data_IF_073025366263
#
_entry.id   IF_073025366263
#
_cell.length_a   1.000
_cell.length_b   1.000
_cell.length_c   1.000
_cell.angle_alpha   90.00
_cell.angle_beta   90.00
_cell.angle_gamma   90.00
#
_symmetry.space_group_name_H-M   'P 1'
#
loop_
_entity.id
_entity.type
_entity.pdbx_description
1 polymer ?
#
# COMPACT_ATOMS: atom_id res chain seq x y z
N UNK A 1 17.36 -11.07 3.97
CA UNK A 1 16.38 -13.15 3.28
C UNK A 1 16.07 -12.09 2.08
N UNK A 2 16.47 -13.18 0.75
CA UNK A 2 16.30 -12.80 -0.61
C UNK A 2 15.18 -12.94 -1.41
N UNK A 3 14.39 -12.33 -2.17
CA UNK A 3 13.57 -12.44 -3.06
C UNK A 3 13.80 -12.40 -4.46
N UNK A 4 13.97 -13.15 -5.29
CA UNK A 4 14.49 -12.92 -6.29
C UNK A 4 13.27 -13.87 -7.54
N UNK A 5 13.39 -13.16 -8.65
CA UNK A 5 12.39 -13.81 -9.68
C UNK A 5 12.17 -12.81 -11.28
N UNK A 6 11.35 -13.52 -11.92
CA UNK A 6 11.10 -12.75 -12.74
C UNK A 6 9.75 -12.33 -13.61
N UNK A 7 9.30 -11.39 -14.62
CA UNK A 7 7.82 -10.76 -14.83
C UNK A 7 8.05 -10.70 -16.28
N UNK A 8 7.03 -11.57 -16.47
CA UNK A 8 6.99 -11.56 -18.09
C UNK A 8 6.02 -10.87 -18.12
N UNK A 9 5.69 -9.86 -19.47
CA UNK A 9 4.37 -8.99 -19.59
C UNK A 9 4.50 -8.86 -21.65
N UNK A 10 3.52 -9.55 -22.09
CA UNK A 10 2.83 -9.30 -22.77
C UNK A 10 2.09 -8.43 -23.34
N UNK A 11 2.39 -7.66 -23.94
CA UNK A 11 1.61 -6.37 -24.45
C UNK A 11 0.84 -6.48 -25.76
N UNK A 12 -0.36 -6.29 -26.01
CA UNK A 12 -1.28 -6.64 -27.13
C UNK A 12 -0.90 -7.89 -27.66
N UNK A 13 -1.17 -9.23 -26.95
CA UNK A 13 -1.90 -10.70 -26.58
C UNK A 13 -2.26 -10.87 -27.73
N UNK A 14 -3.68 -10.57 -28.00
CA UNK A 14 -4.46 -10.44 -29.28
C UNK A 14 -4.83 -9.38 -30.13
N UNK A 15 -3.79 -8.50 -30.02
CA UNK A 15 -3.75 -7.35 -30.93
C UNK A 15 -4.84 -6.09 -30.73
N UNK A 16 -5.52 -6.39 -29.73
CA UNK A 16 -6.56 -5.66 -28.48
C UNK A 16 -6.03 -4.23 -27.45
N UNK A 17 -4.86 -4.61 -27.76
CA UNK A 17 -4.20 -4.26 -26.11
C UNK A 17 -4.30 -4.97 -25.12
N UNK A 18 -4.33 -6.04 -25.12
CA UNK A 18 -4.12 -7.19 -24.07
C UNK A 18 -3.57 -7.24 -23.47
N UNK A 19 -3.53 -7.33 -22.25
CA UNK A 19 -1.91 -7.84 -21.80
C UNK A 19 -2.12 -9.01 -20.76
N UNK A 20 -1.18 -10.04 -21.37
CA UNK A 20 -0.80 -11.42 -20.43
C UNK A 20 0.26 -11.08 -19.74
N UNK A 21 0.45 -11.17 -18.51
CA UNK A 21 1.61 -11.48 -17.39
C UNK A 21 1.14 -12.79 -16.47
N UNK A 22 2.56 -13.11 -16.53
CA UNK A 22 3.12 -14.29 -15.91
C UNK A 22 4.47 -13.45 -14.45
N UNK A 23 4.39 -13.49 -13.58
CA UNK A 23 5.30 -13.80 -12.70
C UNK A 23 5.46 -14.83 -11.73
N UNK A 24 6.93 -14.82 -11.81
CA UNK A 24 7.47 -15.59 -10.61
C UNK A 24 8.34 -15.62 -9.83
N UNK A 25 8.06 -15.74 -8.94
CA UNK A 25 8.88 -14.94 -7.26
C UNK A 25 9.79 -16.50 -6.64
N UNK A 26 11.02 -16.66 -6.10
CA UNK A 26 11.32 -17.79 -5.26
C UNK A 26 12.34 -17.28 -4.30
N UNK A 27 12.02 -17.91 -2.94
CA UNK A 27 13.29 -17.61 -2.04
C UNK A 27 12.29 -17.62 -0.66
N UNK A 28 12.36 -17.06 0.47
CA UNK A 28 11.36 -16.99 1.99
C UNK A 28 10.13 -16.54 1.27
N UNK A 29 9.84 -15.93 0.29
CA UNK A 29 8.25 -16.06 -0.23
C UNK A 29 8.14 -16.53 -1.84
N UNK A 30 7.61 -17.81 -2.34
CA UNK A 30 7.32 -17.81 -3.31
C UNK A 30 6.23 -17.53 -4.33
N UNK A 31 6.24 -16.77 -5.33
CA UNK A 31 5.02 -16.52 -5.79
C UNK A 31 4.62 -16.96 -7.20
N UNK A 32 3.61 -17.43 -7.54
CA UNK A 32 3.46 -17.52 -9.12
C UNK A 32 1.76 -17.09 -9.47
N UNK A 33 2.00 -15.94 -10.45
CA UNK A 33 0.57 -14.94 -10.89
C UNK A 33 1.07 -15.01 -12.02
N UNK A 34 -0.24 -15.33 -12.66
CA UNK A 34 -0.87 -15.39 -13.81
C UNK A 34 -2.06 -14.68 -13.83
N UNK A 35 -1.93 -13.22 -14.92
CA UNK A 35 -2.60 -12.29 -15.05
C UNK A 35 -3.17 -12.04 -16.43
N UNK A 36 -4.43 -11.99 -16.82
CA UNK A 36 -5.24 -11.26 -17.77
C UNK A 36 -5.62 -10.01 -17.96
N UNK A 37 -5.45 -8.78 -18.66
CA UNK A 37 -6.17 -7.69 -18.20
C UNK A 37 -6.75 -7.19 -20.06
N UNK A 38 -8.02 -7.05 -20.89
CA UNK A 38 -8.57 -6.27 -21.79
C UNK A 38 -8.75 -5.05 -21.43
N UNK A 39 -7.57 -4.26 -21.70
CA UNK A 39 -8.09 -2.54 -20.90
C UNK A 39 -9.86 -2.17 -21.68
N UNK A 40 -10.24 -2.56 -22.70
CA UNK A 40 -11.11 -2.17 -23.88
C UNK A 40 -12.31 -3.74 -24.31
N UNK A 41 -13.02 -3.58 -23.23
CA UNK A 41 -14.36 -4.75 -24.30
C UNK A 41 -15.28 -3.86 -24.56
N UNK A 42 -15.56 -2.47 -24.50
CA UNK A 42 -16.53 -1.97 -25.02
C UNK A 42 -16.20 -0.94 -26.26
N UNK A 43 -16.71 -0.92 -27.73
CA UNK A 43 -16.57 0.43 -28.48
C UNK A 43 -16.05 1.32 -28.13
N UNK A 44 -16.90 2.25 -26.95
CA UNK A 44 -16.45 3.20 -26.72
C UNK A 44 -14.97 3.29 -25.55
N UNK A 45 -14.17 2.20 -25.43
CA UNK A 45 -13.30 1.99 -24.70
C UNK A 45 -13.32 2.51 -23.51
N UNK A 46 -13.90 2.59 -22.28
CA UNK A 46 -14.44 2.44 -21.35
C UNK A 46 -14.41 1.42 -20.35
N UNK A 47 -14.52 0.62 -20.76
CA UNK A 47 -14.72 -0.44 -20.01
C UNK A 47 -13.69 -1.75 -20.48
N UNK A 48 -12.85 -2.31 -19.14
CA UNK A 48 -12.29 -3.00 -19.56
C UNK A 48 -12.51 -4.09 -18.05
N UNK A 49 -11.99 -6.09 -18.87
CA UNK A 49 -11.79 -6.87 -17.82
C UNK A 49 -10.86 -7.23 -17.49
N UNK A 50 -10.67 -7.97 -16.31
CA UNK A 50 -9.24 -8.74 -15.99
C UNK A 50 -9.46 -9.82 -15.03
N UNK A 51 -8.50 -10.68 -15.39
CA UNK A 51 -8.54 -12.30 -14.76
C UNK A 51 -7.17 -12.71 -13.96
N UNK A 52 -7.31 -12.86 -12.95
CA UNK A 52 -5.91 -13.54 -12.18
C UNK A 52 -5.92 -14.73 -12.25
N UNK A 53 -4.87 -15.28 -11.40
CA UNK A 53 -4.71 -16.21 -10.65
C UNK A 53 -3.53 -15.90 -9.79
N UNK A 54 -3.48 -16.20 -8.40
CA UNK A 54 -2.32 -15.93 -7.56
C UNK A 54 -1.89 -17.65 -6.84
N UNK A 55 -0.90 -17.98 -6.69
CA UNK A 55 -0.31 -18.74 -5.40
C UNK A 55 0.73 -18.11 -4.68
N UNK A 56 0.77 -18.60 -3.26
CA UNK A 56 1.78 -17.43 -2.44
C UNK A 56 2.31 -18.81 -1.71
N UNK A 57 3.50 -18.98 -0.82
CA UNK A 57 4.18 -19.58 -0.15
C UNK A 57 5.25 -18.73 0.64
N UNK A 58 5.16 -18.77 2.24
CA UNK A 58 5.62 -18.19 2.48
C UNK A 58 6.64 -18.64 3.50
N UNK A 59 8.08 -19.14 3.88
CA UNK A 59 9.06 -19.63 4.63
C UNK A 59 9.20 -18.94 6.06
N UNK A 60 8.91 -17.31 5.77
CA UNK A 60 8.88 -16.47 7.14
C UNK A 60 7.79 -15.89 6.69
N UNK A 61 7.27 -15.85 8.09
CA UNK A 61 5.58 -15.29 8.43
C UNK A 61 5.70 -14.54 10.13
N UNK A 62 5.07 -13.22 9.55
CA UNK A 62 4.77 -12.64 10.88
C UNK A 62 3.33 -13.32 11.85
N UNK A 63 3.48 -13.97 13.21
CA UNK A 63 2.63 -14.46 13.24
C UNK A 63 1.86 -13.56 14.65
N UNK A 64 2.57 -12.40 15.43
CA UNK A 64 2.25 -11.33 16.31
C UNK A 64 2.62 -10.05 16.45
N UNK A 65 1.82 -9.74 16.76
CA UNK A 65 2.76 -8.56 17.08
C UNK A 65 3.08 -7.73 18.49
N UNK A 66 4.02 -7.44 18.46
CA UNK A 66 4.28 -7.53 20.53
C UNK A 66 5.38 -6.03 20.07
N UNK A 67 4.65 -5.11 21.26
CA UNK A 67 5.59 -3.85 21.48
C UNK A 67 5.58 -2.84 20.20
N UNK A 68 4.45 -3.53 19.20
CA UNK A 68 4.49 -2.55 18.23
C UNK A 68 5.36 -2.93 16.84
N UNK A 69 6.22 -4.18 17.48
CA UNK A 69 7.04 -4.95 15.94
C UNK A 69 6.38 -6.43 15.90
N UNK A 70 6.51 -6.85 14.62
CA UNK A 70 6.16 -7.86 14.27
C UNK A 70 7.14 -9.16 14.64
N UNK A 71 6.44 -10.02 15.29
CA UNK A 71 7.43 -11.42 15.60
C UNK A 71 7.01 -12.41 14.78
N UNK A 72 8.39 -12.81 13.81
CA UNK A 72 8.16 -13.62 12.75
C UNK A 72 8.59 -14.94 13.08
N UNK A 73 8.50 -16.25 12.37
CA UNK A 73 8.65 -17.22 12.30
C UNK A 73 9.92 -17.45 10.95
N UNK A 74 10.18 -18.13 11.16
CA UNK A 74 11.47 -18.49 9.67
C UNK A 74 11.34 -19.94 9.66
N UNK A 75 11.39 -20.68 8.85
CA UNK A 75 11.14 -22.29 8.90
C UNK A 75 12.00 -22.75 6.86
N UNK A 76 12.24 -23.63 7.12
CA UNK A 76 12.52 -24.28 5.82
C UNK A 76 11.45 -25.11 5.63
N UNK A 77 10.22 -25.30 5.75
CA UNK A 77 9.02 -25.89 5.66
C UNK A 77 8.27 -24.44 5.56
N UNK A 78 7.10 -24.57 4.66
CA UNK A 78 6.02 -23.40 4.18
C UNK A 78 5.04 -23.35 5.52
N UNK A 79 5.40 -22.22 6.05
CA UNK A 79 4.27 -22.00 7.02
C UNK A 79 2.94 -21.03 6.97
N UNK A 80 2.92 -20.58 5.69
CA UNK A 80 1.81 -20.31 4.80
C UNK A 80 1.48 -20.44 3.40
N UNK A 81 0.26 -20.88 3.04
CA UNK A 81 0.07 -21.47 1.79
C UNK A 81 -1.47 -20.33 1.13
N UNK A 82 -1.53 -19.68 0.39
CA UNK A 82 -2.65 -19.08 -0.37
C UNK A 82 -2.48 -19.54 -1.74
N UNK A 83 -3.70 -19.27 -1.91
CA UNK A 83 -3.93 -19.29 -3.52
C UNK A 83 -5.20 -18.52 -3.67
N UNK A 84 -5.42 -17.47 -4.41
CA UNK A 84 -6.59 -16.86 -4.94
C UNK A 84 -6.88 -16.59 -6.60
N UNK A 85 -8.22 -16.75 -7.12
CA UNK A 85 -8.68 -15.94 -8.18
C UNK A 85 -9.55 -14.97 -7.92
N UNK A 86 -9.47 -14.21 -8.90
CA UNK A 86 -10.04 -12.80 -9.12
C UNK A 86 -10.72 -12.39 -10.69
N UNK A 87 -11.96 -12.05 -10.71
CA UNK A 87 -12.24 -11.58 -11.78
C UNK A 87 -12.85 -10.14 -11.16
N UNK A 88 -12.54 -9.09 -12.90
CA UNK A 88 -12.27 -7.51 -12.20
C UNK A 88 -13.00 -6.90 -13.33
N UNK A 89 -13.53 -5.94 -13.12
CA UNK A 89 -13.88 -4.54 -13.95
C UNK A 89 -13.47 -3.35 -13.97
N UNK A 90 -13.33 -2.47 -14.75
CA UNK A 90 -12.58 -1.23 -14.81
C UNK A 90 -13.51 -0.98 -15.45
N UNK A 91 -13.99 0.58 -14.98
CA UNK A 91 -14.96 1.54 -16.18
C UNK A 91 -14.53 2.64 -15.85
N UNK A 92 -13.61 3.65 -16.84
CA UNK A 92 -13.15 4.67 -17.25
C UNK A 92 -14.68 5.54 -17.47
N UNK A 93 -15.35 6.63 -16.84
CA UNK A 93 -16.28 7.63 -16.81
C UNK A 93 -15.54 8.84 -17.60
N UNK A 94 -15.01 9.38 -17.19
CA UNK A 94 -14.50 10.22 -17.05
C UNK A 94 -12.51 10.35 -17.78
N UNK A 95 -12.11 11.56 -17.89
CA UNK A 95 -10.64 11.95 -18.09
C UNK A 95 -9.58 10.93 -16.67
N UNK A 96 -10.51 11.79 -15.93
CA UNK A 96 -9.54 11.41 -14.36
C UNK A 96 -10.74 10.38 -13.11
N UNK A 97 -11.59 9.60 -13.79
CA UNK A 97 -12.51 8.85 -13.05
C UNK A 97 -12.51 7.67 -13.81
N UNK A 98 -11.86 7.23 -12.25
CA UNK A 98 -11.97 5.54 -12.80
C UNK A 98 -12.74 5.05 -11.73
N UNK A 99 -13.56 3.68 -12.02
CA UNK A 99 -14.01 2.71 -11.02
C UNK A 99 -13.65 1.43 -11.36
N UNK A 100 -13.59 0.53 -10.17
CA UNK A 100 -13.07 -0.86 -10.09
C UNK A 100 -14.10 -1.41 -9.32
N UNK A 101 -14.30 -2.77 -10.29
CA UNK A 101 -15.36 -3.89 -9.35
C UNK A 101 -14.26 -5.05 -9.31
N UNK A 102 -14.37 -5.96 -8.42
CA UNK A 102 -13.56 -7.38 -8.41
C UNK A 102 -14.29 -8.04 -7.53
N UNK A 103 -13.86 -9.60 -8.22
CA UNK A 103 -14.45 -11.07 -6.66
C UNK A 103 -13.86 -11.24 -7.42
N UNK A 104 -13.56 -11.66 -6.00
CA UNK A 104 -11.85 -12.75 -5.33
C UNK A 104 -12.19 -13.69 -4.50
N UNK A 105 -12.06 -15.00 -4.68
CA UNK A 105 -12.13 -15.52 -4.05
C UNK A 105 -11.31 -16.10 -3.39
N UNK A 106 -10.82 -16.37 -2.19
CA UNK A 106 -9.14 -16.43 -1.35
C UNK A 106 -9.12 -17.75 -0.70
N UNK A 107 -7.99 -18.51 -0.36
CA UNK A 107 -7.87 -19.64 0.28
C UNK A 107 -6.30 -19.64 1.27
N UNK A 108 -6.14 -19.92 2.10
CA UNK A 108 -5.43 -19.89 2.85
C UNK A 108 -4.56 -20.87 4.14
N UNK A 109 -4.13 -21.36 3.84
CA UNK A 109 -3.11 -22.38 5.11
C UNK A 109 -2.25 -22.16 5.83
N UNK A 110 -2.36 -22.37 7.23
CA UNK A 110 -1.08 -21.75 7.89
C UNK A 110 -0.52 -23.32 8.57
N UNK A 111 0.56 -23.36 9.19
CA UNK A 111 1.28 -24.61 9.77
C UNK A 111 0.63 -25.07 11.10
N UNK A 112 0.34 -25.98 12.02
CA UNK A 112 0.22 -25.98 13.37
C UNK A 112 1.11 -25.03 13.88
N UNK A 113 2.32 -25.10 13.17
CA UNK A 113 3.16 -24.18 14.47
C UNK A 113 3.24 -22.98 14.31
N UNK A 114 2.08 -21.97 13.66
CA UNK A 114 1.70 -20.93 13.42
C UNK A 114 0.62 -20.89 14.47
N UNK A 115 -0.72 -21.54 14.37
CA UNK A 115 -1.76 -22.19 15.13
C UNK A 115 -1.38 -21.79 16.98
N UNK A 116 -0.19 -22.65 16.94
CA UNK A 116 0.12 -22.93 18.36
C UNK A 116 0.58 -21.83 19.10
N UNK A 117 1.35 -21.11 18.00
CA UNK A 117 2.15 -19.41 18.06
C UNK A 117 1.14 -18.48 18.51
N UNK A 118 0.01 -18.79 17.54
CA UNK A 118 -0.78 -17.74 18.00
C UNK A 118 -2.30 -18.12 17.44
N UNK A 119 -3.03 -18.66 18.25
CA UNK A 119 -4.59 -19.48 17.85
C UNK A 119 -5.45 -18.51 17.49
N UNK A 120 -5.50 -17.41 17.57
CA UNK A 120 -6.05 -15.94 16.90
C UNK A 120 -6.02 -15.59 15.71
N UNK A 121 -4.56 -16.70 14.93
CA UNK A 121 -4.09 -15.91 13.55
C UNK A 121 -5.08 -15.84 12.61
N UNK A 122 -5.79 -17.25 12.73
CA UNK A 122 -7.74 -17.52 11.59
C UNK A 122 -8.40 -17.35 12.85
N UNK A 123 -9.37 -17.49 12.31
CA UNK A 123 -10.97 -17.46 13.05
C UNK A 123 -11.00 -18.75 13.97
N UNK A 124 -11.36 -18.48 14.81
CA UNK A 124 -11.84 -20.21 15.95
C UNK A 124 -10.77 -20.91 15.98
N UNK A 125 -8.92 -20.33 16.06
CA UNK A 125 -7.89 -21.34 16.14
C UNK A 125 -7.97 -22.42 14.37
N UNK A 126 -8.57 -22.20 13.74
CA UNK A 126 -8.33 -22.42 12.93
C UNK A 126 -6.84 -22.54 11.60
N UNK A 127 -6.68 -23.31 10.87
CA UNK A 127 -5.78 -23.29 10.25
C UNK A 127 -5.84 -23.08 8.96
N UNK A 128 -7.02 -23.21 8.52
CA UNK A 128 -7.49 -22.41 7.34
C UNK A 128 -8.35 -21.08 7.24
N UNK A 129 -7.87 -20.04 6.13
CA UNK A 129 -9.04 -19.39 5.94
C UNK A 129 -9.78 -19.63 4.64
N UNK A 130 -10.63 -19.41 4.53
CA UNK A 130 -11.63 -19.18 3.02
C UNK A 130 -12.65 -17.96 2.73
N UNK A 131 -12.75 -17.45 1.88
CA UNK A 131 -13.74 -16.43 1.73
C UNK A 131 -13.67 -15.95 0.08
N UNK A 132 -14.98 -15.69 -0.07
CA UNK A 132 -15.49 -14.95 -1.23
C UNK A 132 -15.54 -13.44 -1.35
N UNK A 133 -14.93 -12.19 -1.84
CA UNK A 133 -14.67 -11.28 -1.20
C UNK A 133 -15.22 -10.23 -2.26
N UNK A 134 -15.62 -9.11 -2.39
CA UNK A 134 -16.25 -8.13 -3.14
C UNK A 134 -15.55 -6.83 -3.18
N UNK A 135 -15.00 -6.41 -3.72
CA UNK A 135 -14.59 -4.98 -3.89
C UNK A 135 -15.01 -4.03 -4.93
N UNK A 136 -15.33 -2.75 -4.41
CA UNK A 136 -15.44 -1.63 -5.26
C UNK A 136 -14.75 -0.67 -5.31
N UNK A 137 -13.51 -0.01 -5.80
CA UNK A 137 -13.11 1.06 -6.18
C UNK A 137 -13.13 2.17 -6.71
N UNK A 138 -13.10 3.35 -6.24
CA UNK A 138 -13.18 4.43 -6.92
C UNK A 138 -11.73 5.58 -7.42
N UNK A 139 -11.54 5.97 -7.90
CA UNK A 139 -10.51 6.95 -8.06
C UNK A 139 -10.09 8.23 -8.60
N UNK A 140 -9.95 9.17 -8.64
CA UNK A 140 -10.05 10.27 -9.30
C UNK A 140 -8.59 11.19 -9.29
N UNK A 141 -8.19 10.82 -10.13
CA UNK A 141 -6.17 11.51 -9.98
C UNK A 141 -6.10 12.54 -10.91
N UNK A 142 -6.14 13.78 -10.37
CA UNK A 142 -6.07 15.19 -11.38
C UNK A 142 -4.72 15.86 -10.69
N UNK A 143 -3.54 15.20 -10.92
CA UNK A 143 -2.33 15.47 -10.32
C UNK A 143 -1.22 15.95 -11.21
N UNK A 144 -0.81 17.40 -10.67
CA UNK A 144 0.34 17.87 -12.41
C UNK A 144 1.26 16.58 -12.67
N UNK A 145 1.77 15.76 -11.75
CA UNK A 145 3.12 14.94 -11.78
C UNK A 145 3.37 13.95 -10.67
N UNK A 146 2.53 12.95 -10.97
CA UNK A 146 2.26 11.48 -10.19
C UNK A 146 2.74 11.13 -9.55
N UNK A 147 4.89 11.27 -9.84
CA UNK A 147 5.71 10.95 -8.86
C UNK A 147 5.84 12.12 -7.58
N UNK A 148 5.89 12.92 -7.84
CA UNK A 148 6.13 14.43 -6.83
C UNK A 148 4.72 15.59 -7.01
N UNK A 149 3.96 15.68 -7.29
CA UNK A 149 2.99 16.44 -6.98
C UNK A 149 3.03 17.63 -6.48
N UNK A 150 2.99 18.65 -6.76
CA UNK A 150 3.02 20.39 -6.56
C UNK A 150 1.27 21.18 -6.80
N UNK A 151 0.79 19.97 -7.85
CA UNK A 151 -0.54 21.15 -8.09
C UNK A 151 -1.30 19.64 -8.11
N UNK A 152 -3.09 20.10 -7.74
CA UNK A 152 -4.05 19.32 -8.31
C UNK A 152 -4.62 18.34 -6.68
N UNK A 153 -4.91 17.20 -7.43
CA UNK A 153 -5.95 16.48 -5.69
C UNK A 153 -6.10 14.75 -6.11
N UNK A 154 -5.63 14.60 -5.52
CA UNK A 154 -6.06 12.57 -5.86
C UNK A 154 -7.14 11.86 -4.48
N UNK A 155 -7.93 11.55 -4.98
CA UNK A 155 -9.01 10.96 -4.44
C UNK A 155 -9.31 9.23 -4.68
N UNK A 156 -9.14 8.88 -4.08
CA UNK A 156 -9.42 7.07 -3.67
C UNK A 156 -10.44 6.70 -2.49
N UNK A 157 -11.22 5.87 -2.94
CA UNK A 157 -12.68 5.22 -2.27
C UNK A 157 -12.04 3.86 -2.27
N UNK A 158 -12.07 2.98 -1.67
CA UNK A 158 -12.33 1.69 -1.38
C UNK A 158 -13.44 1.02 -0.76
N UNK A 159 -14.38 0.05 -1.52
CA UNK A 159 -15.45 -0.61 -0.40
C UNK A 159 -15.37 -2.40 -0.40
N UNK A 160 -14.55 -3.02 0.32
CA UNK A 160 -14.55 -4.02 0.45
C UNK A 160 -15.54 -4.57 1.36
N UNK A 161 -15.89 -5.86 0.60
CA UNK A 161 -17.06 -6.83 1.65
C UNK A 161 -16.38 -8.63 1.73
N UNK A 162 -15.63 -9.16 2.45
CA UNK A 162 -15.43 -10.02 3.01
C UNK A 162 -16.57 -11.50 3.84
N UNK A 163 -16.69 -12.21 2.87
CA UNK A 163 -17.06 -13.44 2.95
C UNK A 163 -18.87 -13.22 2.61
N UNK A 164 -19.27 -14.03 1.55
CA UNK A 164 -20.20 -13.26 1.04
C UNK A 164 -21.44 -14.91 1.39
N UNK A 165 -20.20 -16.04 1.01
CA UNK A 165 -21.02 -17.65 1.17
C UNK A 165 -21.19 -17.22 2.72
N UNK A 166 -22.17 -18.45 3.38
CA UNK A 166 -22.62 -18.46 4.31
C UNK A 166 -20.95 -19.94 5.33
N UNK A 167 -20.45 -20.30 4.39
CA UNK A 167 -19.19 -21.05 5.33
C UNK A 167 -18.18 -20.52 4.73
N UNK A 168 -17.89 -19.37 4.61
CA UNK A 168 -17.01 -18.46 4.73
C UNK A 168 -15.96 -18.14 5.69
N UNK A 169 -15.52 -18.15 6.02
CA UNK A 169 -14.06 -17.99 7.83
C UNK A 169 -14.82 -16.53 7.88
N UNK A 170 -14.47 -15.55 7.10
CA UNK A 170 -14.98 -13.96 7.33
C UNK A 170 -16.27 -13.78 7.10
N UNK A 171 -16.82 -12.42 7.75
CA UNK A 171 -17.69 -12.09 7.88
C UNK A 171 -17.86 -10.86 8.12
N UNK A 172 -17.35 -9.63 7.25
CA UNK A 172 -17.08 -8.12 7.63
C UNK A 172 -17.41 -7.42 6.33
N UNK A 173 -16.95 -6.15 6.68
CA UNK A 173 -16.53 -5.24 5.54
C UNK A 173 -15.30 -4.16 6.08
N UNK A 174 -15.09 -3.14 5.51
CA UNK A 174 -14.45 -2.51 5.70
C UNK A 174 -14.37 -1.52 4.26
N UNK A 175 -14.26 -0.03 4.78
CA UNK A 175 -14.31 0.92 4.26
C UNK A 175 -12.81 2.21 4.07
N UNK A 176 -12.25 2.45 3.09
CA UNK A 176 -10.87 3.13 2.89
C UNK A 176 -11.22 4.66 2.41
N UNK A 177 -10.49 5.10 2.60
CA UNK A 177 -10.91 6.57 2.09
C UNK A 177 -9.41 6.67 1.81
N UNK A 178 -9.22 7.98 1.03
CA UNK A 178 -7.60 8.45 0.32
C UNK A 178 -8.06 9.80 -0.03
N UNK A 179 -7.66 11.07 0.86
CA UNK A 179 -7.96 12.22 0.19
C UNK A 179 -6.33 13.05 -0.48
N UNK A 180 -6.19 13.23 -1.44
CA UNK A 180 -4.48 13.96 -0.85
C UNK A 180 -4.72 15.59 -2.31
N UNK A 181 -4.78 17.04 -1.45
CA UNK A 181 -4.55 17.79 -2.15
C UNK A 181 -3.49 18.49 -2.14
N UNK A 182 -3.14 19.46 -3.32
CA UNK A 182 -1.55 19.95 -3.46
C UNK A 182 -1.92 21.16 -3.96
N UNK A 183 -1.47 21.73 -2.80
CA UNK A 183 -1.75 23.67 -3.39
C UNK A 183 -0.33 24.45 -3.42
N UNK A 184 -0.33 24.89 -4.83
CA UNK A 184 0.64 26.11 -4.86
C UNK A 184 0.33 27.32 -4.23
N UNK A 185 0.90 27.86 -3.33
CA UNK A 185 0.83 29.22 -3.00
C UNK A 185 1.28 30.26 -3.60
N UNK A 186 2.16 29.92 -4.89
CA UNK A 186 3.02 31.34 -5.00
C UNK A 186 4.34 31.35 -4.62
N UNK A 187 5.00 32.09 -5.31
CA UNK A 187 6.09 32.42 -4.49
C UNK A 187 7.33 30.86 -4.34
N UNK A 188 7.09 30.13 -5.52
CA UNK A 188 7.69 28.75 -4.64
C UNK A 188 7.65 28.11 -3.71
N UNK A 189 6.24 27.95 -2.72
CA UNK A 189 5.85 28.09 -1.79
C UNK A 189 4.77 26.87 -2.01
N UNK A 190 4.53 25.64 -1.59
CA UNK A 190 3.32 24.86 -1.85
C UNK A 190 3.35 23.65 -0.53
N UNK A 191 1.85 23.39 -0.43
CA UNK A 191 1.35 22.51 0.25
C UNK A 191 1.42 20.91 0.46
N UNK A 192 1.33 20.58 0.80
CA UNK A 192 0.39 18.84 0.60
C UNK A 192 0.03 18.37 1.67
N UNK A 193 -1.22 18.75 1.69
CA UNK A 193 -1.88 17.71 2.71
C UNK A 193 -2.77 16.18 2.20
N UNK A 194 -2.73 15.09 3.34
CA UNK A 194 -3.23 13.89 2.58
C UNK A 194 -4.15 13.41 4.10
N UNK A 195 -5.18 12.89 3.70
CA UNK A 195 -6.27 12.43 4.57
C UNK A 195 -6.03 11.11 4.24
N UNK A 196 -6.14 9.84 5.43
CA UNK A 196 -6.34 8.27 4.91
C UNK A 196 -7.33 7.94 6.13
N UNK A 197 -8.32 7.07 5.99
CA UNK A 197 -8.88 6.85 7.14
C UNK A 197 -9.64 5.04 6.60
N UNK A 198 -9.88 4.36 7.01
CA UNK A 198 -10.11 2.78 7.50
C UNK A 198 -11.70 2.74 8.83
N UNK A 199 -12.42 2.15 7.89
CA UNK A 199 -13.13 2.14 9.11
C UNK A 199 -14.16 0.61 8.71
N UNK A 200 -14.03 -0.30 9.66
CA UNK A 200 -14.06 -1.44 9.41
C UNK A 200 -15.45 -2.03 10.41
N UNK A 201 -16.40 -2.77 10.04
CA UNK A 201 -17.66 -3.25 10.63
C UNK A 201 -16.73 -4.23 12.11
N UNK A 202 -17.19 -3.86 12.94
CA UNK A 202 -16.84 -4.02 14.77
C UNK A 202 -17.81 -5.61 14.18
N UNK A 203 -17.01 -6.71 14.01
CA UNK A 203 -17.20 -7.75 14.14
C UNK A 203 -16.05 -8.66 15.20
N UNK A 204 -17.07 -9.74 15.74
CA UNK A 204 -15.84 -11.02 17.01
C UNK A 204 -15.33 -11.75 15.88
N UNK A 205 -15.51 -11.49 14.77
CA UNK A 205 -15.00 -12.94 13.74
C UNK A 205 -13.91 -12.14 12.98
N UNK A 206 -12.94 -11.24 13.66
CA UNK A 206 -12.11 -10.83 12.45
C UNK A 206 -10.44 -11.19 13.53
N UNK A 207 -9.58 -11.85 12.45
CA UNK A 207 -8.63 -12.68 13.40
C UNK A 207 -7.66 -11.78 12.87
N UNK A 208 -6.59 -11.88 13.74
CA UNK A 208 -5.14 -11.65 13.81
C UNK A 208 -4.42 -11.09 12.22
N UNK A 209 -5.10 -11.99 11.05
CA UNK A 209 -4.38 -12.10 9.82
C UNK A 209 -4.89 -10.67 8.92
N UNK A 210 -5.90 -10.35 9.73
CA UNK A 210 -6.94 -9.13 9.32
C UNK A 210 -7.16 -7.61 9.61
N UNK A 211 -6.81 -7.86 10.94
CA UNK A 211 -6.29 -6.45 11.68
C UNK A 211 -5.26 -5.08 11.71
N UNK A 212 -4.44 -5.54 10.49
CA UNK A 212 -3.42 -4.50 9.79
C UNK A 212 -3.87 -3.21 9.39
N UNK A 213 -3.78 -2.60 10.02
CA UNK A 213 -3.47 -0.97 9.93
C UNK A 213 -2.60 -0.29 9.62
N UNK A 214 -1.84 0.49 10.36
CA UNK A 214 -0.66 1.32 10.11
C UNK A 214 0.94 0.46 10.10
N UNK A 215 1.51 1.49 9.18
CA UNK A 215 3.20 0.20 8.89
C UNK A 215 3.32 -0.42 8.46
N UNK A 216 2.49 -1.10 7.85
CA UNK A 216 2.45 -2.37 7.25
C UNK A 216 2.68 -2.47 5.71
N UNK A 217 2.49 -1.32 5.33
CA UNK A 217 3.47 -0.36 3.86
C UNK A 217 3.97 0.80 3.86
N UNK A 218 2.82 1.77 2.90
CA UNK A 218 3.56 3.26 3.00
C UNK A 218 2.90 4.27 4.03
N UNK A 219 1.86 3.46 4.32
CA UNK A 219 0.92 4.35 5.87
C UNK A 219 1.29 3.83 6.86
N UNK A 220 2.32 5.58 6.87
CA UNK A 220 3.04 5.65 8.50
C UNK A 220 2.97 6.53 8.41
N UNK A 221 2.69 7.03 9.97
CA UNK A 221 3.55 8.39 10.38
C UNK A 221 5.09 8.83 10.39
N UNK A 222 5.17 9.64 9.97
CA UNK A 222 7.12 9.85 9.84
C UNK A 222 7.47 9.82 11.13
N UNK A 223 8.66 8.99 11.31
CA UNK A 223 9.20 8.43 12.41
C UNK A 223 8.88 7.55 13.41
N UNK A 224 7.52 6.76 12.72
CA UNK A 224 7.43 5.37 13.51
C UNK A 224 7.15 4.30 12.20
N UNK A 225 8.64 4.03 10.74
CA UNK A 225 8.73 3.54 9.97
C UNK A 225 8.90 2.36 10.17
N UNK A 226 9.85 2.04 11.89
CA UNK A 226 9.79 0.55 12.47
C UNK A 226 8.91 0.10 13.25
N UNK A 227 7.75 0.57 13.34
CA UNK A 227 6.43 0.04 14.47
C UNK A 227 5.55 -0.27 13.34
N UNK A 228 4.75 -1.20 13.51
CA UNK A 228 3.67 -1.72 13.31
C UNK A 228 2.30 -1.15 14.08
N UNK A 229 1.33 -1.05 13.64
CA UNK A 229 0.38 -0.56 14.71
C UNK A 229 -0.88 -1.00 13.95
N UNK A 230 -1.60 -2.25 15.14
CA UNK A 230 -2.75 -3.41 14.45
C UNK A 230 -4.10 -2.90 14.76
N UNK A 231 -5.10 -2.85 14.25
CA UNK A 231 -6.13 -2.00 14.71
C UNK A 231 -7.42 -2.15 13.34
N UNK A 232 -8.46 -2.06 14.08
CA UNK A 232 -9.72 -2.05 12.71
C UNK A 232 -9.84 -0.95 11.96
N UNK A 233 -9.82 0.50 12.51
CA UNK A 233 -9.84 1.32 12.16
C UNK A 233 -8.97 2.91 12.29
N UNK A 234 -8.83 3.33 11.43
CA UNK A 234 -7.32 4.68 11.54
C UNK A 234 -8.02 5.52 11.00
N UNK A 235 -7.48 6.81 11.22
CA UNK A 235 -7.52 7.80 10.96
C UNK A 235 -6.12 8.52 10.56
N UNK A 236 -5.24 8.79 9.66
CA UNK A 236 -3.95 9.10 9.18
C UNK A 236 -3.73 10.51 8.30
N UNK A 237 -3.07 11.39 9.06
CA UNK A 237 -3.26 12.75 8.34
C UNK A 237 -1.37 12.91 8.05
N UNK A 238 -1.17 13.35 6.71
CA UNK A 238 0.43 13.78 6.13
C UNK A 238 0.18 14.97 5.80
N UNK A 239 0.87 16.00 6.45
CA UNK A 239 0.83 17.59 5.53
C UNK A 239 2.37 17.63 5.67
N UNK A 240 2.15 18.02 5.05
CA UNK A 240 4.03 18.72 4.26
C UNK A 240 3.77 19.98 3.39
N UNK A 241 4.60 21.09 3.96
CA UNK A 241 4.78 22.09 3.68
C UNK A 241 6.72 22.17 2.41
N UNK A 242 5.99 22.66 1.64
CA UNK A 242 7.80 22.86 0.81
C UNK A 242 7.94 24.02 0.32
N UNK A 243 9.57 24.40 -0.11
CA UNK A 243 9.80 25.63 -0.48
C UNK A 243 10.94 24.99 -1.72
N UNK A 244 10.74 25.44 -2.78
CA UNK A 244 11.49 25.19 -4.22
C UNK A 244 12.70 25.84 -3.99
N UNK A 245 13.70 25.47 -3.42
CA UNK A 245 14.70 26.22 -3.85
C UNK A 245 15.64 26.31 -4.87
N UNK A 246 15.58 24.89 -5.13
CA UNK A 246 16.32 24.98 -6.44
C UNK A 246 15.50 24.14 -7.30
N UNK A 247 15.67 24.83 -9.45
CA UNK A 247 14.96 23.90 -9.65
C UNK A 247 16.10 24.53 -11.23
N UNK A 248 16.92 23.40 -11.87
CA UNK A 248 17.63 23.71 -12.94
C UNK A 248 17.85 22.44 -13.83
N UNK A 249 17.86 22.23 -14.76
CA UNK A 249 18.25 21.29 -15.57
C UNK A 249 19.92 21.69 -15.61
N UNK A 250 21.10 20.37 -14.71
CA UNK A 250 22.16 20.40 -14.99
C UNK A 250 22.75 19.99 -16.01
N UNK A 251 24.34 20.23 -16.57
CA UNK A 251 24.60 19.15 -17.53
C UNK A 251 25.62 18.71 -16.89
N UNK A 252 25.63 17.13 -16.90
CA UNK A 252 26.63 16.36 -16.56
C UNK A 252 27.49 15.70 -17.60
N UNK A 253 28.26 16.36 -17.90
CA UNK A 253 29.77 15.93 -18.68
C UNK A 253 30.33 15.13 -18.47
N UNK A 254 29.87 14.09 -17.24
CA UNK A 254 30.42 12.92 -17.24
C UNK A 254 29.89 11.46 -18.53
N UNK A 255 28.49 12.41 -18.39
CA UNK A 255 27.68 11.41 -19.64
C UNK A 255 27.88 11.49 -20.95
N UNK A 256 28.11 10.67 -21.67
CA UNK A 256 28.86 11.18 -22.89
C UNK A 256 27.49 11.32 -24.19
N UNK A 257 26.29 10.75 -23.75
CA UNK A 257 25.12 11.01 -24.19
C UNK A 257 24.40 12.04 -24.08
N UNK A 258 24.32 12.48 -25.11
CA UNK A 258 23.47 13.80 -25.29
C UNK A 258 22.17 13.92 -24.74
N UNK A 259 21.23 12.73 -24.77
CA UNK A 259 19.80 12.65 -24.54
C UNK A 259 19.74 12.50 -22.77
N UNK A 260 21.10 11.98 -22.26
CA UNK A 260 21.27 11.76 -20.71
C UNK A 260 21.87 12.92 -20.13
N UNK A 261 22.50 13.73 -20.58
CA UNK A 261 23.30 14.12 -19.83
C UNK A 261 23.10 15.63 -19.31
N UNK A 262 21.93 16.11 -19.26
CA UNK A 262 20.91 16.95 -19.03
C UNK A 262 19.94 16.72 -17.77
N UNK A 263 20.50 16.75 -16.56
CA UNK A 263 19.79 16.04 -15.23
C UNK A 263 18.80 17.44 -15.26
N UNK A 264 17.62 16.80 -14.92
CA UNK A 264 16.49 18.04 -14.49
C UNK A 264 17.03 17.72 -13.02
N UNK A 265 17.20 18.32 -12.12
CA UNK A 265 17.52 18.51 -10.72
C UNK A 265 16.11 19.74 -9.81
N UNK A 266 15.25 19.53 -8.98
CA UNK A 266 14.29 20.17 -8.30
C UNK A 266 15.27 19.91 -6.83
N UNK A 267 14.98 20.65 -6.48
CA UNK A 267 15.16 20.43 -4.59
C UNK A 267 14.26 21.16 -3.55
N UNK A 268 13.44 21.09 -3.19
CA UNK A 268 12.33 20.88 -1.62
C UNK A 268 13.22 21.14 -0.17
N UNK A 269 13.24 21.93 0.76
CA UNK A 269 13.30 21.81 1.93
C UNK A 269 12.53 22.11 1.82
N UNK A 270 11.58 20.72 3.30
CA UNK A 270 10.15 21.01 3.50
C UNK A 270 10.47 20.74 5.78
N UNK A 271 8.69 20.78 5.46
CA UNK A 271 8.50 21.35 7.08
C UNK A 271 7.04 19.98 7.44
N UNK A 272 7.16 19.10 8.36
CA UNK A 272 6.03 18.39 7.86
C UNK A 272 5.44 17.99 9.26
N UNK A 273 4.52 17.77 9.36
CA UNK A 273 3.29 17.75 10.36
C UNK A 273 2.79 16.07 10.11
N UNK A 274 2.73 15.21 11.02
CA UNK A 274 1.79 14.23 10.55
C UNK A 274 0.85 13.40 11.68
N UNK A 275 0.04 13.26 11.65
CA UNK A 275 -0.17 12.54 13.09
C UNK A 275 -1.80 11.41 12.35
N UNK A 276 -1.78 10.46 13.71
CA UNK A 276 -2.55 9.27 13.33
C UNK A 276 -3.33 8.38 14.78
N UNK A 277 -4.48 8.08 14.47
CA UNK A 277 -5.20 8.02 15.67
C UNK A 277 -5.22 5.92 15.17
N UNK A 278 -5.55 5.23 15.75
CA UNK A 278 -5.65 3.88 15.51
C UNK A 278 -6.40 3.05 16.40
N UNK A 279 -7.52 3.03 16.23
CA UNK A 279 -8.80 1.88 16.99
C UNK A 279 -8.75 0.87 17.08
N UNK A 280 -8.11 0.34 17.87
CA UNK A 280 -8.15 -1.24 18.14
C UNK A 280 -9.28 -2.26 19.03
N UNK A 281 -10.11 -2.36 18.62
CA UNK A 281 -11.33 -2.86 19.44
C UNK A 281 -11.48 -4.25 20.33
N UNK A 282 -9.55 -4.94 19.55
CA UNK A 282 -9.75 -6.52 19.86
C UNK A 282 -8.36 -6.56 20.36
N UNK A 283 -8.10 -5.86 21.63
CA UNK A 283 -6.32 -5.98 22.42
C UNK A 283 -6.36 -6.96 22.84
N UNK A 284 -6.66 -8.16 22.60
CA UNK A 284 -6.58 -9.69 22.97
C UNK A 284 -5.69 -10.32 22.35
N UNK A 285 -5.94 -9.46 20.68
CA UNK A 285 -5.20 -10.41 19.50
C UNK A 285 -4.03 -9.85 19.31
N UNK A 286 -3.62 -8.40 20.16
CA UNK A 286 -2.10 -8.04 19.44
C UNK A 286 -2.24 -6.98 21.03
N UNK A 287 -0.06 -7.02 21.04
CA UNK A 287 0.04 -6.40 22.21
C UNK A 287 0.75 -4.89 21.04
N UNK A 288 0.08 -4.06 20.96
CA UNK A 288 -0.04 -2.83 20.40
C UNK A 288 0.15 -1.47 21.58
N UNK A 289 1.02 -0.79 21.70
CA UNK A 289 0.91 0.23 22.78
C UNK A 289 0.51 1.34 21.73
N UNK A 290 0.54 1.68 20.55
CA UNK A 290 0.52 3.01 19.74
C UNK A 290 -0.93 2.45 19.56
N UNK A 291 -1.56 1.71 19.64
CA UNK A 291 -3.10 1.83 18.90
C UNK A 291 -4.22 2.47 20.79
N UNK A 292 -4.97 3.59 20.12
CA UNK A 292 -6.09 3.50 21.08
C UNK A 292 -5.34 5.07 21.84
N UNK A 293 -4.66 5.61 20.42
CA UNK A 293 -4.09 7.25 21.09
C UNK A 293 -3.49 7.74 20.03
N UNK A 294 -3.22 8.86 20.28
CA UNK A 294 -2.94 10.01 19.16
C UNK A 294 -1.04 9.63 19.05
N UNK A 295 -0.64 9.60 18.29
CA UNK A 295 0.43 9.50 17.29
C UNK A 295 0.99 10.69 16.81
N UNK A 296 1.93 11.25 16.93
CA UNK A 296 2.35 12.58 15.95
C UNK A 296 3.82 12.19 15.35
N UNK A 297 4.18 12.67 14.60
CA UNK A 297 5.59 12.78 14.38
C UNK A 297 5.49 14.27 13.42
N UNK A 298 6.59 15.06 13.56
CA UNK A 298 6.74 15.95 12.87
C UNK A 298 8.48 16.62 12.65
N UNK A 299 8.88 17.40 11.86
CA UNK A 299 10.34 17.28 11.27
C UNK A 299 10.39 18.54 10.46
N UNK A 300 11.98 18.41 9.87
CA UNK A 300 12.47 19.09 8.60
C UNK A 300 12.82 17.77 7.63
N UNK A 301 13.24 18.33 6.18
CA UNK A 301 13.29 17.08 5.31
C UNK A 301 13.82 18.35 4.60
N UNK A 302 14.37 17.33 3.53
CA UNK A 302 14.71 17.81 1.85
C UNK A 302 14.32 17.05 0.69
N UNK A 303 13.58 17.25 -0.16
CA UNK A 303 12.81 16.07 -1.04
C UNK A 303 13.89 16.42 -2.21
N UNK A 304 14.70 15.58 -2.59
CA UNK A 304 15.34 15.81 -4.13
C UNK A 304 14.71 14.58 -5.22
N UNK A 305 14.15 15.54 -6.26
CA UNK A 305 13.74 15.21 -7.54
C UNK A 305 14.48 15.24 -8.43
N UNK A 306 14.64 14.03 -9.71
CA UNK A 306 15.26 14.05 -10.37
C UNK A 306 14.90 13.44 -12.02
N UNK A 307 15.87 13.06 -12.72
CA UNK A 307 15.37 11.80 -14.21
C UNK A 307 14.68 10.42 -13.65
N UNK A 308 13.77 9.97 -14.68
CA UNK A 308 13.09 8.96 -14.33
C UNK A 308 12.09 8.85 -13.31
N UNK A 309 11.37 10.13 -12.57
CA UNK A 309 10.71 9.54 -11.49
C UNK A 309 11.32 9.87 -9.99
N UNK A 310 12.48 10.03 -10.14
CA UNK A 310 13.30 9.57 -9.10
C UNK A 310 13.20 10.44 -7.96
N UNK A 311 12.79 10.06 -7.07
CA UNK A 311 12.16 10.90 -5.54
C UNK A 311 13.13 10.12 -4.45
N UNK A 312 13.85 11.53 -3.79
CA UNK A 312 14.89 10.92 -2.60
C UNK A 312 14.28 12.16 -1.40
N UNK A 313 14.05 11.65 -0.67
CA UNK A 313 13.23 12.16 0.81
C UNK A 313 14.44 11.81 1.98
N UNK A 314 15.04 12.77 2.46
CA UNK A 314 15.07 13.02 3.84
C UNK A 314 14.95 13.27 4.76
N UNK A 315 14.51 12.98 6.01
CA UNK A 315 13.94 13.81 6.80
C UNK A 315 14.15 13.46 8.52
N UNK A 316 14.15 14.60 9.36
CA UNK A 316 14.69 14.52 10.85
C UNK A 316 13.08 14.34 11.31
N UNK A 317 12.32 13.43 11.35
CA UNK A 317 11.34 13.88 12.46
C UNK A 317 11.34 13.42 14.26
N UNK A 318 10.83 14.20 14.68
CA UNK A 318 10.97 14.12 16.27
C UNK A 318 9.03 13.88 16.60
N UNK A 319 9.56 12.82 17.35
CA UNK A 319 7.88 12.02 17.59
C UNK A 319 7.59 12.15 18.85
N UNK A 320 6.16 11.50 19.66
CA UNK A 320 5.66 11.72 20.60
C UNK A 320 6.17 10.36 21.81
N UNK A 321 6.87 9.57 20.63
CA UNK A 321 7.33 8.43 21.62
C UNK A 321 8.75 8.89 22.03
N UNK A 322 9.62 10.01 21.68
CA UNK A 322 10.67 10.23 22.20
C UNK A 322 11.82 9.98 21.39
N UNK A 323 11.66 8.73 20.82
CA UNK A 323 12.98 8.58 19.32
C UNK A 323 12.92 9.22 18.02
N UNK A 324 13.93 9.85 17.88
CA UNK A 324 13.68 10.32 16.73
C UNK A 324 15.51 9.88 15.33
N UNK A 325 14.75 9.88 14.40
CA UNK A 325 16.15 9.14 13.75
C UNK A 325 16.21 9.97 12.70
N UNK A 326 17.13 10.12 11.16
CA UNK A 326 16.96 10.19 10.27
C UNK A 326 16.40 8.95 9.19
N UNK A 327 15.12 9.68 8.37
CA UNK A 327 14.25 8.62 7.77
C UNK A 327 15.08 9.40 6.02
N UNK A 328 15.16 8.12 5.79
CA UNK A 328 15.40 8.21 3.85
C UNK A 328 14.31 7.28 3.49
N UNK A 329 13.78 8.02 2.14
CA UNK A 329 13.14 7.31 1.79
C UNK A 329 13.20 7.50 0.17
N UNK A 330 13.16 6.39 -0.61
CA UNK A 330 13.29 6.50 -2.04
C UNK A 330 12.07 6.13 -2.62
N UNK A 331 11.88 6.91 -3.81
CA UNK A 331 10.39 6.38 -4.22
C UNK A 331 9.67 8.02 -4.45
N UNK A 332 7.77 7.18 -5.05
CA UNK A 332 7.26 8.08 -5.53
C UNK A 332 6.80 8.84 -3.90
N UNK A 333 5.88 10.03 -3.85
CA UNK A 333 5.36 10.48 -3.27
C UNK A 333 4.26 9.49 -2.31
N UNK A 334 3.02 8.99 -3.31
CA UNK A 334 2.31 8.23 -2.77
C UNK A 334 1.96 6.96 -3.58
#
# INVERSE_FOLDING_TARGET
>A
RTIYGAHFIHNNFMGRNEKLSLKAETGFTQRLELGYSNPYIDPKKTLGLGASLTYITNKNLAFRTVNDTLNTLSSNKILRERWSGALSLRKRLKFYDFHFAEIRYSHSVVADTIRQLNPNYYYKGSNEQNFLQLTYAYSYDFRDYAPYPLRGKKIDFAYNFYGILAQDALNYWDLRASVAYFFDLGSNFFITSQWKAKVTQENKNIPYANILALGYGNDNVRGYELNVIDGTNYLLSKNTFKYQLFNKIIPLRIIPYKQFNQVPLSIYPTVFFDFAYVSQAHPELTSSHLSNRWIYGMGLGFDIVTYYNFVCKLGVPVVNSGKSGLVVSIGREF
#
